data_IF_098726722662
#
_entry.id   IF_098726722662
#
_cell.length_a   1.000
_cell.length_b   1.000
_cell.length_c   1.000
_cell.angle_alpha   90.00
_cell.angle_beta   90.00
_cell.angle_gamma   90.00
#
_symmetry.space_group_name_H-M   'P 1'
#
loop_
_entity.id
_entity.type
_entity.pdbx_description
1 polymer ?
#
# COMPACT_ATOMS: atom_id res chain seq x y z
N UNK A 1 -24.12 39.09 24.59
CA UNK A 1 -24.11 38.09 24.95
C UNK A 1 -22.90 37.65 24.61
N UNK A 2 -21.45 37.46 25.23
CA UNK A 2 -20.45 36.87 24.34
C UNK A 2 -20.27 35.64 24.76
N UNK A 3 -20.55 34.64 24.00
CA UNK A 3 -20.04 33.18 24.31
C UNK A 3 -18.63 32.73 23.97
N UNK A 4 -17.92 33.11 24.93
CA UNK A 4 -16.52 33.06 24.77
C UNK A 4 -16.27 31.27 24.85
N UNK A 5 -16.15 30.39 23.85
CA UNK A 5 -16.14 29.27 23.45
C UNK A 5 -14.39 29.44 24.28
N UNK A 6 -14.75 28.79 25.22
CA UNK A 6 -13.42 28.54 26.11
C UNK A 6 -12.87 26.57 25.57
N UNK A 7 -12.05 26.68 24.39
CA UNK A 7 -11.29 25.60 23.44
C UNK A 7 -10.89 24.80 24.97
N UNK A 8 -11.55 23.98 25.74
CA UNK A 8 -10.84 23.14 26.43
C UNK A 8 -9.89 22.32 25.80
N UNK A 9 -8.40 22.16 26.26
CA UNK A 9 -7.60 22.29 25.67
C UNK A 9 -7.76 19.86 25.78
N UNK A 10 -8.25 19.46 27.01
CA UNK A 10 -8.68 18.16 26.55
C UNK A 10 -9.42 17.82 25.77
N UNK A 11 -10.38 18.34 25.16
CA UNK A 11 -11.51 18.36 24.17
C UNK A 11 -10.32 18.06 22.61
N UNK A 12 -9.79 19.21 22.64
CA UNK A 12 -9.03 19.08 21.81
C UNK A 12 -7.98 17.42 20.90
N UNK A 13 -7.08 17.20 22.08
CA UNK A 13 -6.58 16.21 22.38
C UNK A 13 -7.41 15.03 22.11
N UNK A 14 -9.05 14.92 22.22
CA UNK A 14 -9.85 13.86 21.55
C UNK A 14 -10.54 13.71 20.80
N UNK A 15 -10.71 14.83 19.73
CA UNK A 15 -11.29 15.30 18.60
C UNK A 15 -10.51 15.29 17.76
N UNK A 16 -9.33 15.26 17.77
CA UNK A 16 -8.38 15.25 16.70
C UNK A 16 -7.83 14.22 16.54
N UNK A 17 -8.04 13.39 17.45
CA UNK A 17 -7.30 11.55 16.89
C UNK A 17 -8.84 11.19 16.27
N UNK A 18 -10.00 11.19 16.85
CA UNK A 18 -11.28 10.59 16.18
C UNK A 18 -11.29 11.24 15.01
N UNK A 19 -11.09 12.54 14.17
CA UNK A 19 -11.00 13.66 13.05
C UNK A 19 -10.26 12.62 12.46
N UNK A 20 -8.85 12.46 12.78
CA UNK A 20 -7.85 11.47 11.76
C UNK A 20 -8.15 10.23 11.51
N UNK A 21 -8.98 9.59 12.21
CA UNK A 21 -9.70 8.40 11.79
C UNK A 21 -10.72 8.43 11.12
N UNK A 22 -11.74 9.30 11.52
CA UNK A 22 -12.46 9.29 10.78
C UNK A 22 -11.93 9.33 9.08
N UNK A 23 -11.22 10.77 8.94
CA UNK A 23 -10.34 10.60 7.49
C UNK A 23 -9.83 9.54 6.57
N UNK A 24 -8.88 8.77 7.34
CA UNK A 24 -8.43 7.69 6.82
C UNK A 24 -9.04 6.08 7.15
N UNK A 25 -10.46 6.20 7.79
CA UNK A 25 -11.22 5.16 7.72
C UNK A 25 -11.58 4.96 6.22
N UNK A 26 -12.11 5.37 5.03
CA UNK A 26 -12.18 5.38 3.47
C UNK A 26 -10.97 4.83 3.43
N UNK A 27 -9.59 4.90 3.56
CA UNK A 27 -8.46 4.29 2.61
C UNK A 27 -8.10 2.94 3.03
N UNK A 28 -8.53 2.47 4.57
CA UNK A 28 -8.87 1.20 5.04
C UNK A 28 -9.97 0.29 4.48
N UNK A 29 -11.13 1.15 4.28
CA UNK A 29 -12.14 0.56 3.85
C UNK A 29 -11.69 0.17 2.20
N UNK A 30 -11.56 1.14 1.36
CA UNK A 30 -10.94 1.05 -0.09
C UNK A 30 -9.91 0.00 -0.47
N UNK A 31 -8.86 -0.29 0.64
CA UNK A 31 -7.94 -1.52 0.66
C UNK A 31 -8.41 -2.46 0.56
N UNK A 32 -9.42 -2.40 1.93
CA UNK A 32 -10.26 -4.17 2.25
C UNK A 32 -10.44 -4.70 0.98
N UNK A 33 -11.50 -3.80 0.21
CA UNK A 33 -12.14 -3.64 -0.55
C UNK A 33 -10.66 -4.45 -1.65
N UNK A 34 -9.99 -3.56 -2.07
CA UNK A 34 -8.85 -4.23 -2.68
C UNK A 34 -8.17 -5.54 -2.75
N UNK A 35 -8.01 -5.40 -1.28
CA UNK A 35 -7.45 -7.01 -0.94
C UNK A 35 -7.99 -8.71 -1.34
N UNK A 36 -9.51 -8.36 -0.77
CA UNK A 36 -10.43 -9.03 -1.11
C UNK A 36 -10.51 -9.33 -2.23
N UNK A 37 -10.56 -8.37 -3.44
CA UNK A 37 -11.24 -8.93 -4.76
C UNK A 37 -10.02 -9.19 -5.72
N UNK A 38 -8.49 -8.82 -4.94
CA UNK A 38 -7.68 -9.99 -5.74
C UNK A 38 -7.41 -11.26 -5.23
N UNK A 39 -7.46 -11.37 -3.68
CA UNK A 39 -7.60 -12.71 -3.15
C UNK A 39 -8.48 -13.72 -3.79
N UNK A 40 -9.91 -12.89 -3.88
CA UNK A 40 -10.61 -13.69 -4.01
C UNK A 40 -10.93 -14.08 -5.31
N UNK A 41 -10.33 -13.50 -6.80
CA UNK A 41 -10.26 -13.62 -8.12
C UNK A 41 -9.08 -14.61 -8.27
N UNK A 42 -9.22 -15.24 -8.30
CA UNK A 42 -8.10 -16.03 -9.47
C UNK A 42 -7.52 -15.43 -10.88
N UNK A 43 -7.37 -13.82 -10.83
CA UNK A 43 -6.96 -13.21 -11.59
C UNK A 43 -5.46 -13.56 -12.30
N UNK A 44 -5.83 -13.87 -13.53
CA UNK A 44 -4.09 -14.16 -14.30
C UNK A 44 -3.19 -12.64 -13.81
N UNK A 45 -3.32 -11.50 -13.24
CA UNK A 45 -2.14 -10.54 -13.12
C UNK A 45 -2.81 -10.45 -11.28
N UNK A 46 -1.40 -10.48 -10.35
CA UNK A 46 -1.32 -9.56 -9.35
C UNK A 46 -1.64 -8.60 -9.02
N UNK A 47 -2.26 -8.18 -8.00
CA UNK A 47 -2.49 -6.96 -7.78
C UNK A 47 -0.86 -5.80 -7.33
N UNK A 48 -1.38 -4.61 -7.90
CA UNK A 48 0.08 -4.22 -7.72
C UNK A 48 -0.06 -3.18 -6.17
N UNK A 49 0.84 -3.13 -5.70
CA UNK A 49 0.60 -2.61 -4.10
C UNK A 49 1.98 -1.68 -4.09
N UNK A 50 1.48 -0.09 -3.56
CA UNK A 50 2.70 0.75 -3.34
C UNK A 50 3.98 0.54 -2.21
N UNK A 51 4.86 1.40 -2.10
CA UNK A 51 5.53 1.30 -1.34
C UNK A 51 5.24 1.54 0.39
N UNK A 52 4.25 2.94 -0.08
CA UNK A 52 3.75 3.56 1.20
C UNK A 52 2.71 2.54 2.03
N UNK A 53 2.84 1.98 2.68
CA UNK A 53 2.34 1.35 3.85
C UNK A 53 0.92 1.94 4.12
N UNK A 54 0.79 3.25 4.45
CA UNK A 54 -0.27 4.40 4.67
C UNK A 54 -0.99 3.96 3.64
N UNK A 55 -0.84 3.80 2.71
CA UNK A 55 -1.84 4.14 0.91
C UNK A 55 -2.25 2.42 1.20
N UNK A 56 -2.23 1.41 1.43
CA UNK A 56 -2.47 0.09 1.48
C UNK A 56 -2.30 -0.95 3.23
N UNK A 57 -2.64 -0.12 3.57
CA UNK A 57 -2.66 -0.75 5.16
C UNK A 57 -2.95 -2.46 5.36
N UNK A 58 -3.69 -2.66 5.21
CA UNK A 58 -4.82 -3.84 5.36
C UNK A 58 -3.87 -4.71 4.18
N UNK A 59 -3.57 -4.49 3.11
CA UNK A 59 -3.38 -5.44 2.74
C UNK A 59 -1.66 -5.67 2.92
N UNK A 60 -0.75 -4.53 3.26
CA UNK A 60 0.35 -5.31 3.46
C UNK A 60 0.51 -5.82 5.48
N UNK A 61 -0.98 -5.91 5.98
CA UNK A 61 -1.02 -6.19 7.39
C UNK A 61 -1.52 -8.29 6.89
N UNK A 62 -2.32 -8.33 5.50
CA UNK A 62 -2.66 -9.87 5.59
C UNK A 62 -1.55 -10.38 4.79
N UNK A 63 -0.89 -9.35 4.01
CA UNK A 63 -0.04 -10.67 2.84
C UNK A 63 0.67 -11.37 3.75
N UNK A 64 0.97 -12.87 3.49
CA UNK A 64 1.23 -13.87 4.61
C UNK A 64 3.14 -13.47 4.53
N UNK A 65 3.63 -13.25 3.25
CA UNK A 65 5.11 -13.06 3.00
C UNK A 65 5.27 -12.09 1.93
N UNK A 66 6.14 -11.14 1.86
CA UNK A 66 6.88 -10.33 1.08
C UNK A 66 7.88 -10.79 0.97
N UNK A 67 8.45 -11.40 -0.80
CA UNK A 67 9.70 -11.77 -1.01
C UNK A 67 10.97 -11.05 -1.09
N UNK A 68 11.90 -11.86 -1.43
CA UNK A 68 13.11 -10.75 -1.23
C UNK A 68 13.44 -9.94 -2.53
N UNK A 69 13.28 -8.87 -2.53
CA UNK A 69 13.49 -8.00 -3.61
C UNK A 69 14.42 -8.51 -5.21
N UNK A 70 13.89 -8.85 -5.94
CA UNK A 70 14.49 -8.83 -7.16
C UNK A 70 14.26 -7.79 -8.41
N UNK A 71 15.41 -7.65 -9.23
CA UNK A 71 15.43 -6.90 -10.65
C UNK A 71 14.86 -7.82 -11.30
N UNK A 72 14.30 -7.17 -11.98
CA UNK A 72 13.32 -7.90 -13.18
C UNK A 72 13.45 -7.11 -14.52
N UNK A 73 13.37 -7.11 -15.85
CA UNK A 73 13.81 -6.13 -16.59
C UNK A 73 12.02 -6.12 -17.02
N UNK A 74 11.87 -4.87 -17.83
CA UNK A 74 10.35 -4.73 -18.39
C UNK A 74 10.61 -5.53 -19.51
N UNK A 75 8.81 -5.67 -20.11
CA UNK A 75 8.78 -6.48 -21.34
C UNK A 75 9.05 -5.57 -22.83
N UNK A 76 9.59 -4.71 -22.86
CA UNK A 76 10.07 -4.25 -23.81
C UNK A 76 11.68 -3.88 -23.67
N UNK A 77 12.08 -4.50 -22.64
CA UNK A 77 13.40 -4.17 -22.23
C UNK A 77 14.64 -2.99 -21.98
N UNK A 78 13.85 -1.87 -22.07
CA UNK A 78 14.51 -0.77 -21.82
C UNK A 78 14.52 -0.41 -20.13
N UNK A 79 14.70 -1.00 -19.43
CA UNK A 79 14.21 -0.58 -17.76
C UNK A 79 14.29 -2.12 -17.17
N UNK A 80 14.78 -1.77 -16.16
CA UNK A 80 14.86 -3.02 -14.66
C UNK A 80 14.37 -2.15 -13.85
N UNK A 81 13.14 -3.42 -13.23
CA UNK A 81 12.43 -2.93 -11.50
C UNK A 81 13.12 -3.17 -10.63
N UNK A 82 13.49 -3.03 -9.65
CA UNK A 82 13.33 -4.28 -8.23
C UNK A 82 11.63 -4.20 -7.94
N UNK A 83 11.59 -5.46 -7.39
CA UNK A 83 10.35 -5.46 -7.56
C UNK A 83 10.44 -7.09 -6.32
N UNK A 84 9.14 -6.77 -5.62
CA UNK A 84 8.40 -7.60 -4.67
C UNK A 84 7.78 -8.22 -4.78
N UNK A 85 7.23 -9.78 -4.87
CA UNK A 85 6.05 -10.59 -4.95
C UNK A 85 5.50 -10.54 -3.13
N UNK A 86 4.03 -10.49 -3.21
CA UNK A 86 3.72 -10.76 -2.02
C UNK A 86 2.60 -11.86 -1.82
N UNK A 87 2.64 -12.82 -1.40
CA UNK A 87 2.56 -14.51 -1.16
C UNK A 87 1.05 -14.20 -0.37
N UNK A 88 0.17 -14.99 -0.71
CA UNK A 88 -1.07 -15.10 0.12
C UNK A 88 -1.39 -16.48 0.04
N UNK A 89 -1.59 -17.40 0.94
CA UNK A 89 -2.02 -18.82 0.74
C UNK A 89 -1.03 -19.41 -0.11
N UNK A 90 0.07 -19.08 -0.36
CA UNK A 90 0.89 -20.08 -0.91
C UNK A 90 0.94 -19.60 -2.41
N UNK A 91 0.34 -18.54 -3.01
CA UNK A 91 0.15 -18.11 -4.12
C UNK A 91 0.83 -16.47 -4.20
N UNK A 92 1.74 -16.30 -4.90
CA UNK A 92 1.74 -14.53 -5.44
C UNK A 92 0.67 -13.85 -5.89
N UNK A 93 -0.24 -13.15 -4.88
CA UNK A 93 -1.15 -12.31 -5.30
C UNK A 93 -1.13 -10.79 -5.51
N UNK A 94 0.01 -10.15 -4.52
CA UNK A 94 0.28 -8.95 -5.26
C UNK A 94 1.86 -8.69 -6.02
N UNK A 95 2.19 -7.82 -5.82
CA UNK A 95 3.76 -7.68 -6.46
C UNK A 95 4.09 -6.11 -6.22
N UNK A 96 5.34 -5.59 -5.66
CA UNK A 96 5.77 -4.34 -5.43
C UNK A 96 6.65 -4.09 -6.34
N UNK A 97 6.32 -2.37 -6.71
CA UNK A 97 8.00 -2.03 -7.34
C UNK A 97 8.60 -1.20 -6.30
N UNK A 98 9.42 -1.44 -6.60
CA UNK A 98 10.95 -0.76 -4.89
C UNK A 98 11.64 0.51 -5.54
N UNK A 99 11.90 0.46 -7.15
CA UNK A 99 12.73 0.67 -7.58
C UNK A 99 12.66 0.71 -9.14
N UNK A 100 12.96 1.95 -9.97
CA UNK A 100 13.35 1.61 -11.35
C UNK A 100 14.40 2.32 -11.64
N UNK A 101 14.97 1.82 -12.69
CA UNK A 101 16.42 2.22 -13.73
C UNK A 101 16.39 1.96 -14.91
N UNK A 102 16.97 2.97 -15.67
CA UNK A 102 16.54 2.57 -17.53
C UNK A 102 17.94 1.82 -17.52
N UNK A 103 17.93 0.77 -18.47
CA UNK A 103 18.84 -0.29 -18.92
C UNK A 103 20.02 -0.05 -19.43
N UNK A 104 19.97 1.73 -19.98
CA UNK A 104 20.84 2.72 -20.31
C UNK A 104 21.83 3.39 -20.07
N UNK A 105 22.00 2.72 -18.86
CA UNK A 105 22.53 3.39 -17.50
C UNK A 105 23.75 2.41 -16.81
N UNK A 106 23.58 1.13 -17.56
CA UNK A 106 23.79 -0.53 -16.48
C UNK A 106 25.24 -0.64 -17.35
N UNK A 107 26.66 -0.74 -16.58
CA UNK A 107 27.84 -1.01 -16.93
C UNK A 107 27.59 -2.48 -17.11
N UNK A 108 27.83 -2.93 -18.28
CA UNK A 108 28.49 -4.28 -18.49
C UNK A 108 28.58 -5.40 -17.57
#
# INVERSE_FOLDING_TARGET
MNHKFKFDRRLFFYVLPVLALACYLPTVIQDTVTYRSVVAEQLACCGFVSENWMARPVTYALVDEWTMPVWKENAIKSERFLTSDGIVNGQTKFWRLLERKPLADAPE
#
